data_IF_740995732435
#
_entry.id   IF_740995732435
#
_cell.length_a   1.000
_cell.length_b   1.000
_cell.length_c   1.000
_cell.angle_alpha   90.00
_cell.angle_beta   90.00
_cell.angle_gamma   90.00
#
_symmetry.space_group_name_H-M   'P 1'
#
loop_
_entity.id
_entity.type
_entity.pdbx_description
1 polymer ?
#
# COMPACT_ATOMS: atom_id res chain seq x y z
N UNK A 1 -20.89 25.06 -0.87
CA UNK A 1 -21.46 23.36 -1.46
C UNK A 1 -20.79 22.67 -1.74
N UNK A 2 -20.60 21.56 -0.99
CA UNK A 2 -20.00 20.21 -1.00
C UNK A 2 -20.70 19.21 -1.71
N UNK A 3 -20.25 18.86 -2.80
CA UNK A 3 -21.14 17.60 -3.64
C UNK A 3 -20.85 16.53 -2.70
N UNK A 4 -21.35 16.17 -1.89
CA UNK A 4 -21.67 14.98 -1.72
C UNK A 4 -21.46 13.24 -2.75
N UNK A 5 -20.23 12.97 -3.02
CA UNK A 5 -19.67 11.94 -4.25
C UNK A 5 -20.72 10.61 -3.34
N UNK A 6 -21.51 10.51 -3.90
CA UNK A 6 -22.04 8.63 -2.89
C UNK A 6 -21.94 7.77 -4.15
N UNK A 7 -20.98 6.90 -4.07
CA UNK A 7 -20.41 6.10 -4.45
C UNK A 7 -21.11 4.37 -3.99
N UNK A 8 -22.22 3.69 -5.13
CA UNK A 8 -22.75 2.90 -4.88
C UNK A 8 -22.02 1.59 -5.37
N UNK A 9 -22.32 0.27 -5.10
CA UNK A 9 -21.40 -0.98 -5.48
C UNK A 9 -22.76 -2.09 -5.51
N UNK A 10 -21.86 -2.86 -6.13
CA UNK A 10 -22.75 -4.45 -6.66
C UNK A 10 -22.26 -5.29 -5.94
N UNK A 11 -23.43 -5.89 -5.08
CA UNK A 11 -23.07 -7.26 -4.04
C UNK A 11 -22.67 -7.89 -5.33
N UNK A 12 -21.03 -8.64 -4.82
CA UNK A 12 -20.98 -10.17 -5.79
C UNK A 12 -19.97 -10.84 -4.54
N UNK A 13 -20.41 -12.11 -4.69
CA UNK A 13 -19.71 -13.03 -3.76
C UNK A 13 -19.46 -12.68 -2.32
N UNK A 14 -20.60 -12.14 -1.86
CA UNK A 14 -20.60 -12.02 -0.28
C UNK A 14 -21.33 -12.76 -0.01
N UNK A 15 -21.49 -14.27 -0.06
CA UNK A 15 -22.02 -15.34 1.02
C UNK A 15 -23.32 -15.51 0.58
N UNK A 16 -24.09 -15.94 2.14
CA UNK A 16 -25.41 -15.86 1.99
C UNK A 16 -26.09 -14.54 2.61
N UNK A 17 -25.47 -14.23 3.12
CA UNK A 17 -26.11 -12.93 4.08
C UNK A 17 -25.97 -11.33 3.66
N UNK A 18 -25.43 -11.42 2.01
CA UNK A 18 -25.04 -10.38 2.03
C UNK A 18 -24.29 -8.97 1.86
N UNK A 19 -23.05 -9.50 3.06
CA UNK A 19 -22.37 -8.69 3.95
C UNK A 19 -21.22 -8.81 3.89
N UNK A 20 -20.34 -8.29 2.73
CA UNK A 20 -18.97 -8.79 2.67
C UNK A 20 -17.59 -8.35 4.15
N UNK A 21 -17.37 -9.35 4.15
CA UNK A 21 -16.47 -9.21 5.71
C UNK A 21 -14.99 -9.51 5.06
N UNK A 22 -14.15 -8.95 5.07
CA UNK A 22 -12.65 -8.74 4.45
C UNK A 22 -11.80 -9.02 5.43
N UNK A 23 -10.65 -9.77 4.82
CA UNK A 23 -9.75 -10.01 6.07
C UNK A 23 -8.57 -9.39 5.09
N UNK A 24 -8.36 -8.14 5.63
CA UNK A 24 -6.89 -7.72 4.79
C UNK A 24 -5.96 -7.57 5.76
N UNK A 25 -4.75 -8.08 5.26
CA UNK A 25 -3.55 -8.22 6.11
C UNK A 25 -2.48 -7.23 4.80
N UNK A 26 -1.30 -6.85 5.84
CA UNK A 26 -0.07 -6.61 4.80
C UNK A 26 0.71 -7.02 5.78
N UNK A 27 2.23 -7.24 5.13
CA UNK A 27 3.13 -7.49 4.78
C UNK A 27 4.21 -7.03 4.65
N UNK A 28 5.46 -6.51 5.51
CA UNK A 28 6.84 -5.77 5.13
C UNK A 28 7.85 -6.08 5.35
N UNK A 29 9.01 -6.13 4.28
CA UNK A 29 10.19 -6.35 4.02
C UNK A 29 11.09 -5.31 3.28
N UNK A 30 12.46 -5.16 4.12
CA UNK A 30 13.16 -4.33 3.92
C UNK A 30 13.77 -4.44 2.19
N UNK A 31 13.97 -3.90 1.45
CA UNK A 31 14.40 -4.31 0.01
C UNK A 31 15.75 -4.20 -0.54
N UNK A 32 16.48 -2.98 1.00
CA UNK A 32 17.64 -2.18 1.04
C UNK A 32 18.61 -2.78 1.99
N UNK A 33 19.42 -3.62 2.00
CA UNK A 33 20.24 -4.69 3.45
C UNK A 33 20.42 -3.28 3.88
N UNK A 34 21.18 -2.04 3.39
CA UNK A 34 21.45 -0.79 4.24
C UNK A 34 21.13 0.45 3.77
N UNK A 35 21.09 1.23 4.42
CA UNK A 35 20.83 2.78 4.29
C UNK A 35 21.91 3.72 4.61
N UNK A 36 22.44 4.39 3.54
CA UNK A 36 23.46 5.13 3.88
C UNK A 36 22.76 6.66 3.55
N UNK A 37 23.16 7.52 4.88
CA UNK A 37 22.34 9.22 4.99
C UNK A 37 23.17 9.90 4.34
N UNK A 38 23.21 10.79 2.83
CA UNK A 38 23.96 11.72 2.91
C UNK A 38 23.90 11.64 1.19
N UNK A 39 23.97 9.92 0.59
CA UNK A 39 23.77 9.86 -0.73
C UNK A 39 22.46 9.71 -1.52
N UNK A 40 22.03 9.62 -2.59
CA UNK A 40 21.11 9.46 -3.16
C UNK A 40 20.70 7.98 -3.40
N UNK A 41 21.30 7.38 -2.16
CA UNK A 41 20.76 5.36 -2.06
C UNK A 41 19.20 6.02 -2.05
N UNK A 42 18.73 5.00 -2.75
CA UNK A 42 16.89 4.56 -2.09
C UNK A 42 16.92 3.59 -1.60
N UNK A 43 16.09 3.61 -0.63
CA UNK A 43 15.34 2.98 0.10
C UNK A 43 14.28 2.18 -0.36
N UNK A 44 14.02 0.83 -0.34
CA UNK A 44 13.31 -0.02 -1.15
C UNK A 44 12.47 -0.33 0.32
N UNK A 45 11.21 -0.54 0.23
CA UNK A 45 10.31 -1.38 0.87
C UNK A 45 9.61 -2.26 -0.02
N UNK A 46 9.29 -3.46 0.13
CA UNK A 46 8.05 -4.24 -0.09
C UNK A 46 6.75 -4.80 0.25
N UNK A 47 6.40 -4.72 0.22
CA UNK A 47 4.91 -4.89 1.14
C UNK A 47 3.71 -5.75 -0.11
N UNK A 48 3.45 -6.52 0.82
CA UNK A 48 2.69 -7.89 0.36
C UNK A 48 1.17 -7.39 1.01
N UNK A 49 0.28 -7.35 0.20
CA UNK A 49 -0.89 -7.20 0.89
C UNK A 49 -1.75 -8.25 0.22
N UNK A 50 -2.80 -9.10 1.42
CA UNK A 50 -3.50 -10.45 1.12
C UNK A 50 -5.21 -9.97 1.85
N UNK A 51 -5.72 -10.31 0.83
CA UNK A 51 -7.38 -10.60 1.63
C UNK A 51 -8.09 -12.10 1.70
N UNK A 52 -7.45 -12.32 3.20
CA UNK A 52 -8.20 -13.88 3.22
C UNK A 52 -9.49 -14.16 3.55
N UNK A 53 -10.65 -12.75 3.15
CA UNK A 53 -11.76 -13.15 3.58
C UNK A 53 -12.63 -12.68 2.43
N UNK A 54 -13.84 -12.01 2.30
CA UNK A 54 -14.82 -11.86 1.27
C UNK A 54 -14.36 -10.50 0.40
N UNK A 55 -14.94 -10.49 -0.65
CA UNK A 55 -14.54 -8.78 -1.63
C UNK A 55 -14.21 -7.93 -0.86
N UNK A 56 -13.42 -7.25 -1.05
CA UNK A 56 -12.57 -5.38 -0.60
C UNK A 56 -12.83 -4.71 -1.32
N UNK A 57 -14.20 -3.91 -1.24
CA UNK A 57 -14.07 -2.72 -2.23
C UNK A 57 -13.75 -1.51 -1.37
N UNK A 58 -13.16 -0.99 -2.50
CA UNK A 58 -12.22 0.51 -2.54
C UNK A 58 -11.15 0.22 -1.55
N UNK A 59 -10.37 -0.81 -1.43
CA UNK A 59 -9.23 -1.79 -1.11
C UNK A 59 -7.92 -0.37 -1.80
N UNK A 60 -7.10 0.30 -0.35
CA UNK A 60 -6.40 1.29 -0.74
C UNK A 60 -5.65 0.98 0.41
N UNK A 61 -3.85 1.34 0.03
CA UNK A 61 -2.49 1.17 0.87
C UNK A 61 -2.00 2.18 0.74
N UNK A 62 -2.34 2.32 2.60
CA UNK A 62 -1.41 4.00 3.04
C UNK A 62 -0.58 3.80 3.64
N UNK A 63 0.49 4.44 3.30
CA UNK A 63 2.02 4.37 3.58
C UNK A 63 2.29 5.40 4.52
N UNK A 64 2.54 5.92 5.60
CA UNK A 64 3.41 7.22 6.40
C UNK A 64 5.14 6.97 6.58
N UNK A 65 5.52 7.61 5.67
CA UNK A 65 7.46 7.34 5.32
C UNK A 65 7.97 8.22 6.32
N UNK A 66 8.97 8.21 6.75
CA UNK A 66 9.72 9.22 7.45
C UNK A 66 9.74 11.00 6.85
N UNK A 67 9.79 12.23 7.75
CA UNK A 67 9.61 13.34 7.03
C UNK A 67 10.57 13.28 6.43
N UNK A 68 11.90 12.69 6.21
CA UNK A 68 13.15 12.80 5.86
C UNK A 68 13.15 12.23 4.56
N UNK A 69 12.16 11.61 3.98
CA UNK A 69 11.94 10.79 2.69
C UNK A 69 11.05 11.28 1.42
N UNK A 70 11.44 10.98 0.28
CA UNK A 70 10.55 11.28 -0.73
C UNK A 70 10.14 9.89 -1.30
N UNK A 71 8.61 9.68 -1.57
CA UNK A 71 8.25 8.73 -2.17
C UNK A 71 8.77 8.64 -3.96
N UNK A 72 9.34 8.34 -4.73
CA UNK A 72 9.89 8.15 -6.56
C UNK A 72 8.73 7.60 -7.51
N UNK A 73 9.04 6.22 -6.73
CA UNK A 73 8.17 5.40 -8.17
C UNK A 73 7.81 4.29 -6.91
N UNK A 74 6.46 3.21 -7.58
CA UNK A 74 6.43 1.92 -6.98
C UNK A 74 6.32 1.09 -8.37
N UNK A 75 6.51 -0.69 -8.12
CA UNK A 75 6.52 -1.16 -9.01
C UNK A 75 5.85 -2.91 -8.67
N UNK A 76 4.45 -3.29 -9.18
CA UNK A 76 3.93 -4.18 -8.60
C UNK A 76 3.98 -5.50 -9.73
N UNK A 77 4.04 -6.76 -9.09
CA UNK A 77 4.33 -8.09 -9.19
C UNK A 77 2.65 -8.00 -9.41
N UNK A 78 2.60 -9.00 -10.59
CA UNK A 78 0.99 -9.87 -10.54
C UNK A 78 0.76 -10.48 -9.14
N UNK A 79 1.33 -10.88 -8.42
CA UNK A 79 1.05 -11.80 -7.05
C UNK A 79 0.92 -10.75 -6.15
N UNK A 80 -0.17 -9.31 -6.03
CA UNK A 80 -0.63 -8.35 -4.99
C UNK A 80 1.11 -7.76 -4.38
N UNK A 81 1.89 -7.84 -4.51
CA UNK A 81 3.09 -7.98 -3.86
C UNK A 81 3.46 -6.38 -4.80
N UNK A 82 3.58 -4.80 -3.76
CA UNK A 82 4.16 -3.70 -4.00
C UNK A 82 5.32 -3.39 -3.67
N UNK A 83 6.54 -2.89 -4.21
CA UNK A 83 7.53 -2.40 -4.02
C UNK A 83 7.89 -0.81 -4.32
N UNK A 84 7.92 -0.28 -3.42
CA UNK A 84 8.12 1.00 -3.26
C UNK A 84 9.85 1.50 -2.91
N UNK A 85 9.95 2.61 -3.71
CA UNK A 85 11.28 3.36 -3.75
C UNK A 85 10.89 4.65 -3.09
N UNK A 86 11.59 5.17 -2.14
CA UNK A 86 11.47 5.96 -1.43
C UNK A 86 13.55 6.34 -2.00
N UNK A 87 13.55 8.12 -1.16
CA UNK A 87 14.49 8.65 -1.45
C UNK A 87 14.84 9.63 -0.17
N UNK A 88 15.91 8.77 0.77
CA UNK A 88 16.31 9.55 1.86
C UNK A 88 16.74 10.84 1.79
N UNK A 89 16.34 11.68 2.19
CA UNK A 89 16.91 13.25 2.01
C UNK A 89 18.10 13.59 3.43
N UNK A 90 19.13 13.47 3.12
CA UNK A 90 20.36 13.73 4.07
C UNK A 90 20.11 15.15 4.34
N UNK A 91 20.06 15.37 5.79
CA UNK A 91 20.17 16.68 6.97
C UNK A 91 21.59 17.05 6.16
N UNK A 92 21.79 17.67 5.04
CA UNK A 92 22.98 18.46 4.71
C UNK A 92 23.09 19.79 5.24
#
# INVERSE_FOLDING_TARGET
MCLCVVQTRIILDCGEDNVCVPDLTLTSEVGTDRLLIGDNHPALLVITAENRGEGAYETELEIRPPANTHYQSMVTDREVTVTLLFIIKGNC
#
